data_IF_007016354181
#
_entry.id   IF_007016354181
#
_cell.length_a   1.000
_cell.length_b   1.000
_cell.length_c   1.000
_cell.angle_alpha   90.00
_cell.angle_beta   90.00
_cell.angle_gamma   90.00
#
_symmetry.space_group_name_H-M   'P 1'
#
loop_
_entity.id
_entity.type
_entity.pdbx_description
1 polymer ?
#
# COMPACT_ATOMS: atom_id res chain seq x y z
N UNK A 1 0.77 -29.90 5.21
CA UNK A 1 0.68 -29.58 3.79
C UNK A 1 -0.45 -28.81 3.53
N UNK A 2 0.04 -27.93 2.18
CA UNK A 2 -1.32 -27.32 2.32
C UNK A 2 -1.78 -27.82 1.13
N UNK A 3 -3.32 -27.39 0.61
CA UNK A 3 -3.69 -27.91 -0.36
C UNK A 3 -3.52 -27.43 -1.08
N UNK A 4 -3.15 -27.53 -2.58
CA UNK A 4 -3.40 -26.85 -4.15
C UNK A 4 -3.73 -26.11 -4.19
N UNK A 5 -4.97 -26.04 -3.71
CA UNK A 5 -6.29 -24.72 -4.06
C UNK A 5 -5.93 -23.59 -3.44
N UNK A 6 -5.60 -24.36 -2.03
CA UNK A 6 -5.83 -23.11 -0.93
C UNK A 6 -4.48 -22.47 -1.74
N UNK A 7 -3.34 -22.93 -1.78
CA UNK A 7 -1.56 -22.24 -2.17
C UNK A 7 -2.00 -21.55 -3.58
N UNK A 8 -3.05 -21.92 -4.05
CA UNK A 8 -3.55 -20.88 -5.65
C UNK A 8 -4.12 -19.89 -5.18
N UNK A 9 -5.36 -20.00 -4.13
CA UNK A 9 -5.61 -18.71 -3.51
C UNK A 9 -5.13 -18.06 -2.50
N UNK A 10 -4.17 -18.17 -2.33
CA UNK A 10 -3.01 -17.71 -1.65
C UNK A 10 -2.11 -16.60 -2.35
N UNK A 11 -1.72 -17.10 -3.30
CA UNK A 11 -0.86 -16.82 -4.36
C UNK A 11 -1.79 -15.60 -5.37
N UNK A 12 -2.61 -15.83 -5.55
CA UNK A 12 -3.31 -14.95 -5.99
C UNK A 12 -3.59 -13.83 -5.12
N UNK A 13 -4.01 -14.07 -4.04
CA UNK A 13 -4.29 -12.75 -3.21
C UNK A 13 -3.60 -12.08 -2.88
N UNK A 14 -1.65 -12.67 -2.74
CA UNK A 14 -0.88 -12.12 -3.07
C UNK A 14 -0.68 -11.27 -4.05
N UNK A 15 -0.82 -11.72 -5.32
CA UNK A 15 -0.54 -10.87 -6.65
C UNK A 15 -1.70 -9.54 -6.62
N UNK A 16 -3.08 -10.03 -6.19
CA UNK A 16 -3.54 -8.75 -5.55
C UNK A 16 -3.25 -7.64 -5.18
N UNK A 17 -2.57 -7.94 -3.99
CA UNK A 17 -1.91 -7.18 -2.89
C UNK A 17 -0.89 -6.17 -3.37
N UNK A 18 0.31 -7.07 -3.87
CA UNK A 18 0.81 -6.59 -4.73
C UNK A 18 0.92 -5.66 -5.31
N UNK A 19 -0.53 -5.33 -6.62
CA UNK A 19 -1.08 -4.73 -7.61
C UNK A 19 -1.52 -3.22 -6.51
N UNK A 20 -2.41 -3.26 -5.88
CA UNK A 20 -2.72 -2.76 -5.02
C UNK A 20 -1.63 -2.16 -4.27
N UNK A 21 -0.44 -2.52 -3.60
CA UNK A 21 0.47 -1.72 -3.48
C UNK A 21 1.57 -0.89 -3.94
N UNK A 22 1.69 -1.56 -5.23
CA UNK A 22 2.24 -0.75 -6.55
C UNK A 22 1.17 0.34 -6.69
N UNK A 23 0.34 0.11 -6.76
CA UNK A 23 -0.65 1.05 -6.94
C UNK A 23 -1.07 2.39 -6.10
N UNK A 24 -0.54 1.87 -4.38
CA UNK A 24 -0.45 3.15 -3.58
C UNK A 24 0.94 3.83 -3.94
N UNK A 25 1.82 2.85 -4.00
CA UNK A 25 3.59 3.62 -3.94
C UNK A 25 3.57 4.55 -5.13
N UNK A 26 2.88 4.32 -6.13
CA UNK A 26 2.54 5.66 -7.67
C UNK A 26 1.83 6.52 -6.70
N UNK A 27 0.77 6.38 -6.07
CA UNK A 27 -0.10 7.82 -5.76
C UNK A 27 0.94 8.58 -4.74
N UNK A 28 1.99 7.40 -3.64
CA UNK A 28 2.42 8.33 -2.89
C UNK A 28 3.43 9.14 -3.35
N UNK A 29 3.75 8.74 -4.28
CA UNK A 29 4.78 9.40 -5.36
C UNK A 29 4.32 10.69 -5.85
N UNK A 30 3.26 10.72 -6.49
CA UNK A 30 2.66 11.82 -6.74
C UNK A 30 2.21 12.97 -6.10
N UNK A 31 1.58 12.40 -4.65
CA UNK A 31 1.23 13.12 -3.51
C UNK A 31 2.43 14.08 -3.07
N UNK A 32 3.54 13.02 -2.80
CA UNK A 32 4.78 13.82 -2.38
C UNK A 32 5.51 15.03 -3.77
N UNK A 33 5.16 14.73 -5.03
CA UNK A 33 5.45 16.02 -6.31
C UNK A 33 4.69 17.23 -5.77
N UNK A 34 3.17 16.58 -5.63
CA UNK A 34 2.17 17.60 -5.13
C UNK A 34 2.50 18.66 -4.08
N UNK A 35 2.97 18.13 -3.13
CA UNK A 35 3.45 18.85 -1.72
C UNK A 35 4.73 19.76 -1.91
N UNK A 36 5.64 18.84 -2.79
CA UNK A 36 6.31 19.86 -3.31
C UNK A 36 6.45 20.97 -3.97
N UNK A 37 4.96 21.58 -4.88
CA UNK A 37 4.89 21.87 -5.67
C UNK A 37 3.89 22.84 -4.67
N UNK A 38 3.37 22.60 -3.80
CA UNK A 38 2.40 23.76 -3.11
C UNK A 38 2.92 24.41 -2.59
N UNK A 39 2.43 25.88 -2.58
CA UNK A 39 2.51 27.11 -1.79
C UNK A 39 2.68 26.98 -0.64
N UNK A 40 3.86 27.25 0.30
CA UNK A 40 4.13 27.48 1.23
C UNK A 40 2.80 28.11 2.48
N UNK A 41 2.47 29.35 1.25
CA UNK A 41 1.31 30.42 2.31
C UNK A 41 0.12 29.68 2.44
N UNK A 42 -0.09 28.33 1.39
CA UNK A 42 -1.58 28.01 1.22
C UNK A 42 -1.73 26.74 2.45
N UNK A 43 -2.30 27.10 3.70
CA UNK A 43 -1.72 26.41 4.72
C UNK A 43 -3.43 25.43 4.85
N UNK A 44 -4.04 25.75 4.06
CA UNK A 44 -5.06 24.55 3.84
C UNK A 44 -5.27 23.45 2.45
N UNK A 45 -4.18 24.07 1.61
CA UNK A 45 -3.91 22.67 0.41
C UNK A 45 -2.47 22.10 1.35
N UNK A 46 -2.00 22.50 2.47
CA UNK A 46 -0.59 22.03 2.56
C UNK A 46 -1.16 21.21 3.83
N UNK A 47 -2.43 21.37 4.27
CA UNK A 47 -2.99 20.63 5.62
C UNK A 47 -3.57 19.29 4.93
N UNK A 48 -4.33 20.06 3.60
CA UNK A 48 -5.36 18.25 3.00
C UNK A 48 -4.52 17.31 2.27
N UNK A 49 -3.01 17.72 1.49
CA UNK A 49 -2.05 16.98 1.09
C UNK A 49 -1.22 16.28 2.12
N UNK A 50 -1.22 16.50 3.20
CA UNK A 50 -0.33 15.95 4.67
C UNK A 50 -1.23 14.74 4.90
N UNK A 51 -2.40 15.48 5.05
CA UNK A 51 -3.55 14.43 5.75
C UNK A 51 -3.97 12.87 4.90
N UNK A 52 -3.83 13.36 3.52
CA UNK A 52 -3.94 12.35 2.45
C UNK A 52 -2.49 11.47 2.24
N UNK A 53 -1.37 12.22 2.38
CA UNK A 53 0.16 11.48 2.91
C UNK A 53 -0.05 10.69 3.90
N UNK A 54 -0.28 10.73 5.29
CA UNK A 54 -1.16 10.09 6.50
C UNK A 54 -1.94 9.07 6.13
N UNK A 55 -2.88 9.33 5.29
CA UNK A 55 -4.06 8.37 5.08
C UNK A 55 -3.33 7.08 4.31
N UNK A 56 -2.39 7.43 3.34
CA UNK A 56 -2.25 7.09 1.97
C UNK A 56 -0.36 5.58 2.68
N UNK A 57 -0.62 6.28 3.73
CA UNK A 57 0.76 5.57 4.47
C UNK A 57 0.03 4.69 5.10
N UNK A 58 -0.68 5.03 6.43
CA UNK A 58 -1.60 3.56 6.95
C UNK A 58 -2.09 2.67 6.27
N UNK A 59 -2.54 3.24 4.49
CA UNK A 59 -2.89 1.92 3.93
C UNK A 59 -2.10 0.83 3.28
N UNK A 60 -0.81 1.86 3.03
CA UNK A 60 -0.07 0.74 2.54
C UNK A 60 1.02 -0.24 3.83
N UNK A 61 0.83 0.67 4.56
CA UNK A 61 1.14 -0.11 5.96
C UNK A 61 0.34 -1.64 6.14
N UNK A 62 -0.77 -1.71 6.36
CA UNK A 62 -2.12 -2.33 5.79
C UNK A 62 -1.40 -3.43 5.25
N UNK A 63 -1.69 -2.61 4.01
CA UNK A 63 -1.28 -3.95 2.73
C UNK A 63 0.15 -4.85 2.89
N UNK A 64 0.97 -3.97 3.54
CA UNK A 64 2.39 -4.53 3.57
C UNK A 64 2.34 -5.59 4.53
N UNK A 65 1.47 -5.73 6.02
CA UNK A 65 1.24 -6.68 6.51
C UNK A 65 0.64 -7.34 5.93
N UNK A 66 -0.16 -7.11 5.18
CA UNK A 66 -1.02 -8.75 5.06
C UNK A 66 -0.62 -9.62 3.89
N UNK A 67 0.68 -8.93 3.19
CA UNK A 67 1.35 -9.63 2.21
C UNK A 67 1.94 -10.23 2.67
N UNK A 68 3.00 -9.10 3.84
CA UNK A 68 3.61 -10.37 5.03
C UNK A 68 3.34 -11.73 5.86
N UNK A 69 1.50 -11.35 5.84
CA UNK A 69 0.72 -12.94 6.55
C UNK A 69 0.63 -13.55 5.25
N UNK A 70 0.56 -13.29 4.12
CA UNK A 70 -0.04 -14.23 3.27
C UNK A 70 1.15 -15.14 2.55
N UNK A 71 2.47 -14.12 2.54
CA UNK A 71 4.09 -14.89 2.15
C UNK A 71 3.92 -15.78 3.34
N UNK A 72 3.97 -15.74 4.92
CA UNK A 72 4.66 -16.39 5.99
C UNK A 72 3.63 -18.10 5.91
N UNK A 73 2.32 -17.67 5.44
CA UNK A 73 1.55 -18.81 5.31
C UNK A 73 2.26 -19.64 4.23
N UNK A 74 2.29 -19.44 2.84
CA UNK A 74 2.75 -19.60 1.77
C UNK A 74 4.31 -20.51 1.96
N UNK A 75 5.15 -20.15 3.12
CA UNK A 75 6.06 -20.91 3.21
C UNK A 75 5.96 -21.72 4.55
N UNK A 76 4.87 -21.93 4.90
CA UNK A 76 4.59 -22.85 5.97
C UNK A 76 4.50 -23.87 5.30
N UNK A 77 5.33 -24.93 4.97
CA UNK A 77 5.30 -26.07 4.26
C UNK A 77 6.07 -27.47 5.07
#
# INVERSE_FOLDING_TARGET
MMDKIKEAELRQELQELETKMHAAQAAMNELKQKIKECDPEDEVKAFDLGLAEFNLFNCMDMLDDEIAEIEEQLSEK
#
